data_IF_677143409560
#
_entry.id   IF_677143409560
#
_cell.length_a   1.000
_cell.length_b   1.000
_cell.length_c   1.000
_cell.angle_alpha   90.00
_cell.angle_beta   90.00
_cell.angle_gamma   90.00
#
_symmetry.space_group_name_H-M   'P 1'
#
loop_
_entity.id
_entity.type
_entity.pdbx_description
1 polymer ?
#
# COMPACT_ATOMS: atom_id res chain seq x y z
N UNK A 1 -7.41 15.44 23.62
CA UNK A 1 -8.23 14.54 22.38
C UNK A 1 -7.14 14.61 21.52
N UNK A 2 -6.27 13.65 21.49
CA UNK A 2 -5.88 12.56 22.07
C UNK A 2 -3.94 12.47 21.93
N UNK A 3 -3.08 12.89 22.82
CA UNK A 3 -1.94 12.56 22.84
C UNK A 3 -1.09 10.78 22.62
N UNK A 4 -2.44 10.20 21.79
CA UNK A 4 -1.92 8.86 21.71
C UNK A 4 -1.37 8.41 20.08
N UNK A 5 -1.32 9.12 19.50
CA UNK A 5 -1.33 8.88 18.05
C UNK A 5 0.36 8.83 17.56
N UNK A 6 1.06 9.48 18.71
CA UNK A 6 2.72 9.58 17.94
C UNK A 6 3.33 8.11 18.54
N UNK A 7 2.69 6.97 18.90
CA UNK A 7 3.27 6.33 19.69
C UNK A 7 3.50 4.82 18.59
N UNK A 8 4.01 4.96 17.27
CA UNK A 8 4.76 4.23 16.78
C UNK A 8 5.89 5.04 15.73
N UNK A 9 7.07 4.54 16.07
CA UNK A 9 8.15 5.17 15.56
C UNK A 9 8.52 3.83 14.04
N UNK A 10 8.21 4.54 12.91
CA UNK A 10 8.55 4.26 12.17
C UNK A 10 9.55 5.40 11.24
N UNK A 11 10.41 5.28 11.31
CA UNK A 11 11.46 6.61 11.47
C UNK A 11 10.78 7.33 9.92
N UNK A 12 10.80 8.47 9.60
CA UNK A 12 10.91 9.81 8.65
C UNK A 12 9.52 9.40 7.75
N UNK A 13 8.38 9.49 8.45
CA UNK A 13 7.36 10.17 7.76
C UNK A 13 7.22 11.51 8.05
N UNK A 14 7.71 12.71 6.96
CA UNK A 14 7.56 13.60 6.88
C UNK A 14 6.55 13.78 6.04
N UNK A 15 5.50 14.42 7.02
CA UNK A 15 4.10 15.43 6.67
C UNK A 15 3.80 15.64 5.19
N UNK A 16 3.85 14.43 4.05
CA UNK A 16 3.73 14.96 2.48
C UNK A 16 2.24 15.54 2.36
N UNK A 17 2.29 17.02 1.41
CA UNK A 17 1.50 17.34 1.54
C UNK A 17 0.49 16.52 0.29
N UNK A 18 -1.02 16.70 0.60
CA UNK A 18 -1.83 15.90 -0.65
C UNK A 18 -1.77 15.69 -1.66
N UNK A 19 -1.27 16.49 -2.47
CA UNK A 19 -0.44 16.38 -3.36
C UNK A 19 0.99 15.75 -3.98
N UNK A 20 1.69 16.29 -3.22
CA UNK A 20 3.00 15.16 -2.83
C UNK A 20 2.57 13.84 -3.17
N UNK A 21 1.82 13.54 -1.79
CA UNK A 21 1.64 11.75 -1.69
C UNK A 21 0.60 11.36 -3.06
N UNK A 22 -0.31 11.77 -3.81
CA UNK A 22 -0.97 11.68 -5.17
C UNK A 22 0.65 11.35 -6.44
N UNK A 23 1.12 12.31 -6.45
CA UNK A 23 2.42 12.43 -7.09
C UNK A 23 3.39 11.49 -7.13
N UNK A 24 3.67 11.40 -5.48
CA UNK A 24 5.07 9.93 -5.43
C UNK A 24 4.16 8.70 -5.47
N UNK A 25 2.87 8.41 -5.06
CA UNK A 25 1.85 7.46 -5.65
C UNK A 25 1.67 6.99 -7.29
N UNK A 26 1.73 8.25 -7.76
CA UNK A 26 1.71 7.77 -9.16
C UNK A 26 3.09 7.26 -10.25
N UNK A 27 4.21 8.10 -9.18
CA UNK A 27 5.28 7.84 -9.70
C UNK A 27 5.77 6.38 -9.02
N UNK A 28 5.47 5.67 -8.11
CA UNK A 28 5.92 4.47 -7.65
C UNK A 28 5.26 3.83 -8.13
N UNK A 29 3.69 3.62 -9.08
CA UNK A 29 2.51 3.25 -10.12
C UNK A 29 3.37 2.83 -11.03
N UNK A 30 4.06 3.98 -11.77
CA UNK A 30 4.98 3.74 -13.15
C UNK A 30 6.24 3.01 -12.91
N UNK A 31 6.65 2.92 -11.81
CA UNK A 31 7.88 1.88 -11.51
C UNK A 31 7.54 0.44 -10.93
N UNK A 32 5.91 0.22 -10.77
CA UNK A 32 5.53 -1.24 -10.20
C UNK A 32 5.52 -0.94 -8.53
N UNK A 33 6.31 -0.29 -8.21
CA UNK A 33 6.68 -0.44 -6.49
C UNK A 33 5.65 0.01 -5.65
N UNK A 34 4.26 -1.15 -5.78
CA UNK A 34 3.21 -1.47 -4.99
C UNK A 34 3.24 -1.05 -4.10
N UNK A 35 4.35 -1.16 -3.08
CA UNK A 35 4.46 -1.35 -1.41
C UNK A 35 4.48 0.07 -1.45
N UNK A 36 5.37 0.88 -1.80
CA UNK A 36 5.65 1.92 -1.66
C UNK A 36 4.57 3.07 -2.03
N UNK A 37 3.69 2.82 -2.79
CA UNK A 37 2.31 3.78 -3.50
C UNK A 37 1.26 3.07 -2.19
N UNK A 38 1.08 2.47 -1.48
CA UNK A 38 0.37 1.82 -0.18
C UNK A 38 0.92 2.94 0.65
N UNK A 39 2.09 2.72 1.12
CA UNK A 39 2.42 3.52 1.82
C UNK A 39 2.14 5.05 2.04
N UNK A 40 2.32 5.88 0.58
CA UNK A 40 2.13 7.17 0.20
C UNK A 40 0.21 6.96 0.54
N UNK A 41 -0.08 5.98 -0.24
CA UNK A 41 -1.90 6.47 0.03
C UNK A 41 -2.29 6.01 1.36
N UNK A 42 -1.77 5.69 2.31
CA UNK A 42 -2.14 5.33 3.48
C UNK A 42 -1.86 6.76 4.24
N UNK A 43 -0.83 7.61 4.08
CA UNK A 43 -0.40 8.55 4.64
C UNK A 43 -1.31 9.46 4.38
N UNK A 44 -1.73 9.53 3.00
CA UNK A 44 -2.83 10.73 2.53
C UNK A 44 -3.77 10.51 3.30
N UNK A 45 -4.40 9.14 3.76
CA UNK A 45 -5.62 8.65 4.18
C UNK A 45 -5.50 9.31 5.71
N UNK A 46 -4.38 9.35 6.10
CA UNK A 46 -4.42 9.36 7.88
C UNK A 46 -4.44 11.27 7.58
N UNK A 47 -3.53 11.21 6.70
CA UNK A 47 -3.21 13.23 7.05
C UNK A 47 -4.92 14.01 6.47
N UNK A 48 -5.42 13.37 5.92
CA UNK A 48 -7.18 13.88 5.77
C UNK A 48 -7.96 14.11 7.03
N UNK A 49 -7.95 14.92 6.86
CA UNK A 49 -9.22 15.94 8.26
C UNK A 49 -10.27 15.08 8.21
N UNK A 50 -11.25 14.28 9.39
CA UNK A 50 -12.24 13.22 9.44
C UNK A 50 -13.29 13.49 8.16
N UNK A 51 -13.59 14.85 8.43
CA UNK A 51 -14.72 15.44 7.46
C UNK A 51 -13.95 15.87 5.97
N UNK A 52 -12.62 15.72 5.25
CA UNK A 52 -11.97 15.54 3.63
C UNK A 52 -12.54 14.37 3.00
N UNK A 53 -13.37 14.35 2.32
CA UNK A 53 -13.53 13.12 1.36
C UNK A 53 -12.46 12.64 0.73
N UNK A 54 -11.87 11.71 0.33
CA UNK A 54 -10.93 11.11 -0.94
C UNK A 54 -11.99 11.32 -2.32
N UNK A 55 -11.28 11.74 -3.24
CA UNK A 55 -11.26 12.23 -4.38
C UNK A 55 -11.52 10.65 -5.39
N UNK A 56 -12.40 10.35 -6.20
CA UNK A 56 -12.35 9.51 -7.04
C UNK A 56 -10.75 9.16 -7.55
N UNK A 57 -10.48 10.02 -7.91
CA UNK A 57 -8.84 9.95 -8.51
C UNK A 57 -7.88 8.74 -6.81
N UNK A 58 -8.03 9.47 -5.92
CA UNK A 58 -7.69 9.30 -4.59
C UNK A 58 -7.55 7.74 -4.29
N UNK A 59 -8.98 7.30 -4.44
CA UNK A 59 -9.85 6.34 -3.99
C UNK A 59 -9.39 5.26 -5.14
N UNK A 60 -9.22 5.51 -6.55
CA UNK A 60 -8.87 4.49 -7.56
C UNK A 60 -7.41 3.73 -6.61
N UNK A 61 -6.49 5.11 -6.88
CA UNK A 61 -5.15 5.00 -6.37
C UNK A 61 -4.89 4.40 -5.38
N UNK A 62 -5.80 4.67 -4.59
CA UNK A 62 -5.24 3.76 -3.04
C UNK A 62 -5.88 2.32 -3.51
N UNK A 63 -6.71 1.67 -4.08
CA UNK A 63 -7.50 0.36 -4.45
C UNK A 63 -6.18 -0.02 -5.33
N UNK A 64 -5.62 0.45 -6.50
CA UNK A 64 -4.84 -0.25 -7.49
C UNK A 64 -2.96 -0.81 -6.39
N UNK A 65 -3.37 0.37 -5.61
CA UNK A 65 -1.98 0.05 -4.65
C UNK A 65 -2.56 -0.94 -4.00
N UNK A 66 -3.21 -1.46 -3.19
CA UNK A 66 -3.35 -2.53 -2.23
C UNK A 66 -3.77 -3.79 -3.19
N UNK A 67 -4.97 -3.48 -4.25
CA UNK A 67 -4.72 -4.68 -5.43
C UNK A 67 -3.65 -5.66 -5.59
N UNK A 68 -2.41 -4.61 -6.53
CA UNK A 68 -1.24 -5.07 -7.03
C UNK A 68 -0.43 -5.20 -5.56
N UNK A 69 -0.38 -5.28 -4.45
CA UNK A 69 0.77 -5.26 -3.35
C UNK A 69 -0.05 -6.62 -2.73
N UNK A 70 -1.23 -6.86 -2.72
CA UNK A 70 -1.74 -8.23 -2.02
C UNK A 70 -1.86 -9.26 -3.44
N UNK A 71 -2.15 -8.90 -4.67
CA UNK A 71 -2.07 -9.60 -5.83
C UNK A 71 -0.56 -10.77 -5.98
N UNK A 72 0.42 -9.56 -5.58
CA UNK A 72 2.02 -10.55 -6.07
C UNK A 72 1.99 -11.08 -4.93
N UNK A 73 1.56 -11.09 -3.68
CA UNK A 73 1.84 -12.39 -2.64
C UNK A 73 0.78 -13.28 -2.90
N UNK A 74 -0.36 -12.93 -2.90
CA UNK A 74 -1.31 -14.17 -3.63
C UNK A 74 -0.70 -15.19 -4.60
N UNK A 75 0.26 -15.10 -6.10
CA UNK A 75 0.46 -15.32 -6.88
C UNK A 75 1.86 -16.04 -6.32
N UNK A 76 2.75 -15.49 -5.49
CA UNK A 76 3.86 -16.06 -5.16
C UNK A 76 3.66 -16.81 -4.18
N UNK A 77 2.58 -17.15 -2.79
CA UNK A 77 1.25 -17.81 -2.34
C UNK A 77 0.85 -19.61 -3.55
N UNK A 78 0.57 -19.20 -4.06
CA UNK A 78 0.16 -19.90 -5.43
C UNK A 78 1.04 -21.10 -5.66
N UNK A 79 2.38 -20.52 -6.11
CA UNK A 79 3.09 -20.62 -6.65
C UNK A 79 3.95 -21.93 -5.65
N UNK A 80 4.36 -21.46 -4.01
CA UNK A 80 5.10 -22.36 -3.09
C UNK A 80 3.77 -23.27 -2.98
N UNK A 81 2.71 -22.87 -2.66
CA UNK A 81 1.38 -23.98 -2.42
C UNK A 81 1.56 -25.24 -3.34
N UNK A 82 1.47 -24.62 -4.48
CA UNK A 82 1.22 -26.16 -5.91
C UNK A 82 2.26 -26.78 -6.13
N UNK A 83 3.48 -25.76 -5.93
CA UNK A 83 4.74 -27.00 -6.23
C UNK A 83 4.72 -27.74 -5.00
N UNK A 84 4.73 -27.12 -3.47
CA UNK A 84 4.97 -27.76 -2.32
C UNK A 84 3.72 -29.57 -2.20
N UNK A 85 2.97 -29.33 -3.09
CA UNK A 85 1.96 -30.18 -3.54
C UNK A 85 2.39 -31.35 -4.53
N UNK A 86 3.31 -31.24 -5.02
CA UNK A 86 4.05 -32.08 -6.69
C UNK A 86 5.40 -32.59 -5.82
N UNK A 87 6.20 -32.29 -4.70
CA UNK A 87 7.10 -33.06 -4.28
C UNK A 87 7.04 -34.29 -3.51
N UNK A 88 5.60 -34.55 -3.16
CA UNK A 88 4.98 -36.04 -2.60
C UNK A 88 4.42 -36.93 -3.30
N UNK A 89 4.89 -36.78 -4.40
CA UNK A 89 4.43 -37.70 -5.27
C UNK A 89 5.66 -38.34 -5.99
N UNK A 90 7.08 -38.21 -5.34
CA UNK A 90 8.15 -38.68 -6.20
C UNK A 90 8.73 -39.61 -5.11
N UNK A 91 8.57 -40.11 -3.82
CA UNK A 91 8.91 -41.32 -2.94
C UNK A 91 7.96 -42.79 -2.51
#
# INVERSE_FOLDING_TARGET
MDAILMSRNDATTETLTREKSVYLAKMAEQAERYQEMAEYMENLVRDVPMEGELTVEERNLFSVAYKNMVGSRRAARRIVFDRAKGGEQEE
#
